data_IF_182862095783
#
_entry.id   IF_182862095783
#
_cell.length_a   1.000
_cell.length_b   1.000
_cell.length_c   1.000
_cell.angle_alpha   90.00
_cell.angle_beta   90.00
_cell.angle_gamma   90.00
#
_symmetry.space_group_name_H-M   'P 1'
#
loop_
_entity.id
_entity.type
_entity.pdbx_description
1 polymer ?
#
# COMPACT_ATOMS: atom_id res chain seq x y z
N UNK A 1 15.04 -12.65 8.36
CA UNK A 1 16.09 -11.54 7.84
C UNK A 1 14.49 -10.48 7.85
N UNK A 2 14.32 -10.38 8.92
CA UNK A 2 13.11 -8.88 8.99
C UNK A 2 13.64 -7.69 8.73
N UNK A 3 13.36 -7.83 7.28
CA UNK A 3 13.73 -5.75 6.48
C UNK A 3 12.30 -5.53 7.17
N UNK A 4 12.12 -4.87 8.54
CA UNK A 4 11.34 -3.63 8.88
C UNK A 4 11.71 -2.80 8.13
N UNK A 5 11.08 -2.52 6.87
CA UNK A 5 11.08 -0.97 5.97
C UNK A 5 9.66 -0.56 5.84
N UNK A 6 10.19 0.55 7.24
CA UNK A 6 9.18 1.64 8.01
C UNK A 6 9.21 2.56 6.61
N UNK A 7 8.20 3.18 6.29
CA UNK A 7 7.65 3.79 5.22
C UNK A 7 7.14 5.08 6.37
N UNK A 8 7.36 6.38 6.09
CA UNK A 8 6.37 7.66 6.73
C UNK A 8 4.79 7.44 5.58
N UNK A 9 3.92 7.53 6.81
CA UNK A 9 2.30 7.74 6.01
C UNK A 9 2.36 8.46 4.88
N UNK A 10 2.89 9.78 4.48
CA UNK A 10 2.64 10.48 3.42
C UNK A 10 3.45 10.07 2.33
N UNK A 11 4.64 9.31 2.19
CA UNK A 11 5.47 8.86 1.26
C UNK A 11 4.57 7.08 0.98
N UNK A 12 3.84 6.48 2.15
CA UNK A 12 2.86 5.32 1.44
C UNK A 12 2.04 5.91 0.28
N UNK A 13 1.51 7.22 0.48
CA UNK A 13 0.35 7.87 -0.30
C UNK A 13 0.86 7.74 -1.20
N UNK A 14 2.01 8.44 -1.50
CA UNK A 14 2.62 8.86 -3.03
C UNK A 14 3.12 7.75 -3.55
N UNK A 15 3.50 6.54 -2.71
CA UNK A 15 3.77 5.29 -3.53
C UNK A 15 2.24 4.75 -3.78
N UNK A 16 1.50 5.05 -3.21
CA UNK A 16 -0.03 4.28 -3.77
C UNK A 16 -0.82 4.90 -4.96
N UNK A 17 -0.36 6.31 -4.93
CA UNK A 17 -0.37 7.07 -6.07
C UNK A 17 0.06 6.66 -7.24
N UNK A 18 1.63 6.95 -6.93
CA UNK A 18 2.33 6.23 -8.02
C UNK A 18 1.96 4.77 -8.63
N UNK A 19 1.74 3.92 -8.30
CA UNK A 19 1.42 2.54 -8.34
C UNK A 19 0.33 1.97 -9.08
N UNK A 20 -0.95 3.26 -8.65
CA UNK A 20 -1.98 3.26 -9.42
C UNK A 20 -1.90 4.12 -10.26
N UNK A 21 -1.19 5.27 -11.02
CA UNK A 21 -1.20 5.52 -12.03
C UNK A 21 -0.21 4.75 -13.40
N UNK A 22 1.03 3.89 -12.90
CA UNK A 22 1.66 3.19 -13.32
C UNK A 22 0.60 1.88 -13.79
N UNK A 23 -0.10 1.47 -13.27
CA UNK A 23 -1.53 0.59 -13.51
C UNK A 23 -2.34 0.54 -14.73
N UNK A 24 -2.80 2.34 -14.31
CA UNK A 24 -3.51 2.68 -15.42
C UNK A 24 -3.10 3.10 -16.60
N UNK A 25 -1.57 3.45 -16.36
CA UNK A 25 -0.90 3.63 -18.16
C UNK A 25 -0.93 2.48 -18.94
N UNK A 26 -0.84 1.11 -18.51
CA UNK A 26 -1.19 0.22 -19.16
C UNK A 26 -0.52 -0.06 -20.05
N UNK A 27 1.14 0.49 -19.72
CA UNK A 27 2.06 0.06 -20.66
C UNK A 27 2.86 -0.94 -19.98
N UNK A 28 2.51 -1.80 -18.96
CA UNK A 28 3.64 -3.12 -18.94
C UNK A 28 2.30 -4.00 -17.94
N UNK A 29 1.47 -4.36 -19.10
CA UNK A 29 0.50 -5.40 -19.08
C UNK A 29 0.97 -6.28 -18.44
N UNK A 30 2.25 -6.98 -18.13
CA UNK A 30 2.78 -8.62 -17.45
C UNK A 30 3.32 -7.97 -15.91
N UNK A 31 2.63 -6.72 -15.68
CA UNK A 31 2.89 -6.48 -14.58
C UNK A 31 1.26 -6.01 -13.93
N UNK A 32 0.51 -5.89 -14.48
CA UNK A 32 -0.95 -5.36 -13.97
C UNK A 32 -1.30 -6.30 -13.08
N UNK A 33 -0.84 -7.53 -12.87
CA UNK A 33 -0.91 -8.01 -11.73
C UNK A 33 -0.59 -7.99 -10.31
N UNK A 34 0.97 -7.21 -10.59
CA UNK A 34 2.33 -6.51 -9.63
C UNK A 34 1.46 -5.86 -8.97
N UNK A 35 0.84 -4.92 -9.88
CA UNK A 35 0.41 -3.45 -9.36
C UNK A 35 -0.68 -3.34 -8.87
N UNK A 36 -1.65 -4.31 -9.22
CA UNK A 36 -3.19 -4.76 -8.31
C UNK A 36 -2.83 -4.74 -6.89
N UNK A 37 -1.51 -6.19 -6.87
CA UNK A 37 -1.37 -6.62 -5.54
C UNK A 37 -0.79 -5.52 -4.44
N UNK A 38 0.19 -4.99 -5.36
CA UNK A 38 1.09 -3.76 -4.28
C UNK A 38 0.32 -2.73 -3.49
N UNK A 39 -1.19 -2.21 -4.83
CA UNK A 39 -1.94 -1.61 -4.33
C UNK A 39 -2.85 -1.72 -3.22
N UNK A 40 -3.18 -3.30 -3.33
CA UNK A 40 -4.64 -3.60 -2.23
C UNK A 40 -3.13 -3.77 -0.89
N UNK A 41 -2.25 -4.17 -1.06
CA UNK A 41 -1.49 -4.63 0.25
C UNK A 41 -1.25 -3.35 0.79
N UNK A 42 -0.65 -2.26 0.31
CA UNK A 42 -0.07 -1.07 0.55
C UNK A 42 -1.10 -0.16 0.70
N UNK A 43 -2.80 -0.08 0.37
CA UNK A 43 -4.26 0.80 0.45
C UNK A 43 -4.10 0.11 1.85
N UNK A 44 -4.55 -0.91 2.42
CA UNK A 44 -4.53 -2.26 3.40
C UNK A 44 -3.65 -1.20 4.83
N UNK A 45 -2.19 -1.44 4.42
CA UNK A 45 -1.27 -1.15 5.58
C UNK A 45 -1.56 0.22 5.51
N UNK A 46 -1.91 1.30 4.71
CA UNK A 46 -2.11 2.89 4.95
C UNK A 46 -3.04 2.80 5.67
N UNK A 47 -4.93 1.83 5.29
CA UNK A 47 -6.03 1.85 6.06
C UNK A 47 -6.18 1.57 7.86
N UNK A 48 -5.29 0.44 8.21
CA UNK A 48 -4.56 0.12 9.57
C UNK A 48 -3.59 1.13 10.10
N UNK A 49 -2.69 1.46 9.51
CA UNK A 49 -2.33 2.65 10.25
C UNK A 49 -3.38 3.95 10.47
N UNK A 50 -3.93 4.35 10.09
CA UNK A 50 -4.81 5.65 9.78
C UNK A 50 -5.80 5.33 10.69
N UNK A 51 -6.71 4.34 10.31
CA UNK A 51 -7.35 3.90 11.27
C UNK A 51 -7.39 3.20 12.73
N UNK A 52 -6.40 2.89 12.83
CA UNK A 52 -5.19 2.94 14.23
C UNK A 52 -6.56 2.47 15.16
N UNK A 53 -7.35 3.49 15.59
CA UNK A 53 -7.90 4.03 16.60
C UNK A 53 -9.71 3.03 16.22
N UNK A 54 -10.59 2.97 15.28
CA UNK A 54 -11.32 2.57 15.06
C UNK A 54 -11.30 0.69 14.96
N UNK A 55 -10.18 0.14 14.45
CA UNK A 55 -9.61 -1.27 15.34
C UNK A 55 -9.94 -1.21 16.67
N UNK A 56 -10.66 -2.60 16.97
CA UNK A 56 -10.75 -2.76 18.12
C UNK A 56 -9.22 -3.43 19.19
N UNK A 57 -9.74 -4.49 19.81
CA UNK A 57 -8.55 -5.12 20.59
C UNK A 57 -7.46 -5.65 20.33
N UNK A 58 -6.60 -5.44 18.84
CA UNK A 58 -6.01 -6.36 18.28
C UNK A 58 -4.31 -5.39 18.87
N UNK A 59 -4.10 -5.27 19.86
CA UNK A 59 -3.34 -4.04 20.67
C UNK A 59 -3.40 -5.10 22.03
N UNK A 60 -2.70 -6.23 21.58
CA UNK A 60 -2.35 -7.05 22.31
C UNK A 60 -0.84 -7.78 21.77
#
# INVERSE_FOLDING_TARGET
>A
MNCDVQMPLAQGRELLQLVHTLRESKANPTLDKVFERVQDELSTSIDIIQNSTNWGPWRQ
#
